data_IF_833443176976
#
_entry.id   IF_833443176976
#
_cell.length_a   1.000
_cell.length_b   1.000
_cell.length_c   1.000
_cell.angle_alpha   90.00
_cell.angle_beta   90.00
_cell.angle_gamma   90.00
#
_symmetry.space_group_name_H-M   'P 1'
#
loop_
_entity.id
_entity.type
_entity.pdbx_description
1 polymer ?
#
# COMPACT_ATOMS: atom_id res chain seq x y z
N UNK A 1 60.41 19.78 -75.53
CA UNK A 1 59.87 20.74 -74.98
C UNK A 1 58.80 19.31 -73.83
N UNK A 2 58.99 18.87 -72.87
CA UNK A 2 58.00 18.30 -71.96
C UNK A 2 57.73 16.64 -72.02
N UNK A 3 58.15 16.14 -70.79
CA UNK A 3 57.95 15.26 -69.90
C UNK A 3 56.42 16.16 -69.24
N UNK A 4 55.68 15.62 -68.47
CA UNK A 4 55.62 13.51 -68.34
C UNK A 4 53.48 13.37 -67.63
N UNK A 5 53.80 12.91 -67.19
CA UNK A 5 52.65 12.24 -65.89
C UNK A 5 51.52 11.77 -66.35
N UNK A 6 51.38 10.41 -66.25
CA UNK A 6 51.33 9.87 -64.77
C UNK A 6 49.54 9.81 -64.95
N UNK A 7 48.65 8.87 -64.19
CA UNK A 7 49.11 7.49 -63.45
C UNK A 7 47.46 7.46 -62.66
N UNK A 8 47.30 6.26 -62.45
CA UNK A 8 46.54 5.71 -61.29
C UNK A 8 44.80 5.63 -61.30
N UNK A 9 44.40 4.38 -61.16
CA UNK A 9 42.55 4.70 -60.90
C UNK A 9 42.45 4.94 -59.21
N UNK A 10 41.23 5.56 -59.09
CA UNK A 10 41.07 5.39 -58.05
C UNK A 10 40.18 4.00 -57.55
N UNK A 11 40.99 3.84 -56.51
CA UNK A 11 40.22 2.78 -55.49
C UNK A 11 39.65 3.57 -53.95
N UNK A 12 39.01 3.17 -53.24
CA UNK A 12 38.40 3.23 -51.75
C UNK A 12 37.02 4.06 -51.77
N UNK A 13 36.22 3.59 -51.47
CA UNK A 13 36.17 3.55 -50.03
C UNK A 13 34.46 2.84 -49.79
N UNK A 14 34.80 1.70 -49.01
CA UNK A 14 33.62 1.25 -47.74
C UNK A 14 32.71 1.76 -47.26
N UNK A 15 31.68 1.51 -47.84
CA UNK A 15 30.63 1.48 -46.30
C UNK A 15 29.36 0.44 -46.21
N UNK A 16 29.50 -0.52 -45.73
CA UNK A 16 28.32 -1.40 -44.62
C UNK A 16 27.73 -0.18 -44.02
N UNK A 17 26.31 -0.03 -43.48
CA UNK A 17 25.16 -0.91 -43.62
C UNK A 17 24.25 0.28 -43.01
N UNK A 18 22.79 0.23 -43.85
CA UNK A 18 21.91 1.07 -43.12
C UNK A 18 20.98 0.17 -42.42
N UNK A 19 21.31 0.04 -41.24
CA UNK A 19 20.34 -0.30 -40.36
C UNK A 19 19.40 0.54 -39.67
N UNK A 20 18.16 0.08 -40.37
CA UNK A 20 16.76 1.38 -39.92
C UNK A 20 17.32 0.79 -38.37
N UNK A 21 17.31 2.19 -37.69
CA UNK A 21 17.35 2.59 -36.40
C UNK A 21 15.59 2.00 -35.72
N UNK A 22 15.43 0.65 -34.86
CA UNK A 22 14.34 0.87 -34.26
C UNK A 22 13.29 1.87 -33.95
N UNK A 23 12.17 2.44 -34.50
CA UNK A 23 11.51 3.42 -34.03
C UNK A 23 11.64 3.90 -32.51
N UNK A 24 12.57 4.78 -32.30
CA UNK A 24 12.43 5.08 -30.64
C UNK A 24 10.57 5.59 -30.04
N UNK A 25 9.86 4.23 -30.07
CA UNK A 25 8.75 4.12 -28.90
C UNK A 25 9.10 4.84 -27.91
N UNK A 26 10.03 5.95 -27.41
CA UNK A 26 10.27 7.15 -26.79
C UNK A 26 8.59 7.57 -26.58
N UNK A 27 7.40 6.56 -25.84
CA UNK A 27 6.01 6.80 -25.64
C UNK A 27 6.63 7.28 -24.55
N UNK A 28 6.95 8.06 -24.25
CA UNK A 28 6.46 9.53 -23.16
C UNK A 28 5.18 8.79 -21.94
N UNK A 29 6.44 8.18 -21.20
CA UNK A 29 5.92 7.92 -19.55
C UNK A 29 5.70 9.21 -18.75
N UNK A 30 5.03 10.67 -19.12
CA UNK A 30 4.77 11.81 -18.57
C UNK A 30 3.14 11.89 -18.54
N UNK A 31 1.95 10.70 -18.33
CA UNK A 31 0.96 10.87 -18.09
C UNK A 31 0.65 9.55 -17.67
N UNK A 32 1.64 8.93 -16.63
CA UNK A 32 0.84 7.62 -15.87
C UNK A 32 0.08 8.61 -14.72
N UNK A 33 -1.30 8.68 -14.13
CA UNK A 33 -1.80 9.00 -13.65
C UNK A 33 -0.90 8.28 -12.32
N UNK A 34 -1.00 9.43 -11.10
CA UNK A 34 0.00 8.95 -9.82
C UNK A 34 -1.06 7.58 -9.36
N UNK A 35 0.28 6.89 -8.79
CA UNK A 35 -0.45 5.76 -8.24
C UNK A 35 -0.58 5.92 -6.57
N UNK A 36 -2.16 5.67 -6.64
CA UNK A 36 -3.08 5.81 -5.97
C UNK A 36 -3.82 4.75 -4.95
N UNK A 37 -2.89 4.58 -3.54
CA UNK A 37 -3.24 3.65 -2.53
C UNK A 37 -4.06 3.94 -1.49
N UNK A 38 -5.63 3.17 -1.47
CA UNK A 38 -6.76 2.93 -0.81
C UNK A 38 -6.44 1.83 0.08
N UNK A 39 -7.18 3.29 1.46
CA UNK A 39 -7.15 1.17 2.86
C UNK A 39 -7.86 0.72 2.03
N UNK A 40 -7.95 -0.81 2.66
CA UNK A 40 -8.84 -1.56 2.45
C UNK A 40 -8.83 -2.60 4.03
N UNK A 41 -10.12 -2.35 4.77
CA UNK A 41 -9.93 -3.00 6.12
C UNK A 41 -10.60 -4.25 5.84
N UNK A 42 -10.08 -5.61 6.29
CA UNK A 42 -9.83 -7.02 6.27
C UNK A 42 -10.11 -7.49 7.74
N UNK A 43 -11.02 -8.78 7.20
CA UNK A 43 -10.38 -9.87 8.62
C UNK A 43 -9.47 -10.38 8.19
N UNK A 44 -8.75 -10.76 8.98
CA UNK A 44 -7.37 -11.51 8.61
C UNK A 44 -7.44 -13.00 9.65
N UNK A 45 -7.49 -14.29 8.98
CA UNK A 45 -7.39 -15.45 9.79
C UNK A 45 -6.28 -15.80 9.92
N UNK A 46 -5.50 -16.01 10.41
CA UNK A 46 -3.67 -16.26 10.81
C UNK A 46 -3.88 -18.07 9.83
N UNK A 47 -4.66 -18.53 10.40
CA UNK A 47 -4.58 -20.50 9.85
C UNK A 47 -2.97 -20.70 9.72
N UNK A 48 -2.34 -20.46 10.62
CA UNK A 48 -0.75 -20.78 10.23
C UNK A 48 0.06 -20.22 9.65
N UNK A 49 0.13 -19.03 8.94
CA UNK A 49 0.09 -18.01 8.07
C UNK A 49 0.71 -16.78 8.58
N UNK A 50 1.56 -16.28 8.23
CA UNK A 50 1.82 -14.84 8.32
C UNK A 50 0.61 -14.04 7.40
N UNK A 51 0.58 -12.65 7.94
CA UNK A 51 0.03 -11.88 6.64
C UNK A 51 -0.09 -11.73 5.20
N UNK A 52 1.66 -11.33 5.21
CA UNK A 52 2.06 -11.48 3.86
C UNK A 52 2.48 -12.46 3.05
N UNK A 53 2.80 -13.47 3.73
CA UNK A 53 2.51 -14.83 3.28
C UNK A 53 1.19 -15.30 2.90
N UNK A 54 0.08 -14.82 3.23
CA UNK A 54 -0.93 -14.64 2.93
C UNK A 54 -1.66 -14.20 1.53
N UNK A 55 -0.75 -13.15 1.74
CA UNK A 55 -1.23 -11.93 0.64
C UNK A 55 -0.47 -12.57 -0.72
N UNK A 56 0.82 -13.33 -0.36
CA UNK A 56 1.52 -13.86 -1.75
C UNK A 56 0.57 -15.19 -1.78
N UNK A 57 0.34 -15.78 -0.84
CA UNK A 57 -0.75 -17.05 -1.86
C UNK A 57 -1.48 -17.07 -2.58
N UNK A 58 -2.49 -15.96 -2.40
CA UNK A 58 -3.58 -15.51 -3.04
C UNK A 58 -3.37 -14.06 -3.64
N UNK A 59 -2.38 -14.49 -4.53
CA UNK A 59 -1.75 -13.43 -5.82
C UNK A 59 -2.42 -11.99 -5.78
N UNK A 60 -2.45 -11.61 -4.24
CA UNK A 60 -2.08 -9.83 -4.20
C UNK A 60 -1.19 -9.31 -3.66
N UNK A 61 0.40 -9.54 -4.15
CA UNK A 61 1.29 -9.50 -3.77
C UNK A 61 1.73 -8.06 -4.79
N UNK A 62 1.33 -7.93 -5.62
CA UNK A 62 0.94 -7.11 -7.00
C UNK A 62 0.29 -6.24 -6.61
N UNK A 63 -0.71 -5.86 -5.62
CA UNK A 63 -1.43 -5.19 -5.21
C UNK A 63 -1.59 -4.59 -3.86
N UNK A 64 -1.33 -5.20 -3.49
CA UNK A 64 -1.09 -4.95 -1.67
C UNK A 64 0.41 -4.15 -1.19
N UNK A 65 0.46 -3.16 -1.31
CA UNK A 65 1.57 -2.19 -0.54
C UNK A 65 2.29 -2.62 0.79
N UNK A 66 1.46 -2.42 1.69
CA UNK A 66 1.40 -2.42 2.62
C UNK A 66 0.06 -3.51 3.73
N UNK A 67 0.46 -3.40 5.13
CA UNK A 67 -0.49 -4.14 5.87
C UNK A 67 -0.54 -3.76 7.49
N UNK A 68 -1.39 -2.94 7.74
CA UNK A 68 -1.59 -2.34 9.49
C UNK A 68 -2.36 -3.92 10.39
N UNK A 69 -1.99 -4.60 11.15
CA UNK A 69 -2.77 -5.31 11.72
C UNK A 69 -3.18 -4.68 13.04
N UNK A 70 -4.29 -4.62 13.85
CA UNK A 70 -5.23 -3.64 14.08
C UNK A 70 -5.81 -5.05 15.57
N UNK A 71 -5.16 -5.73 15.73
CA UNK A 71 -5.62 -6.92 16.70
C UNK A 71 -5.22 -6.30 18.11
N UNK A 72 -4.52 -5.22 18.31
CA UNK A 72 -4.03 -4.14 19.95
C UNK A 72 -4.82 -3.34 20.50
N UNK A 73 -5.80 -3.15 19.29
CA UNK A 73 -6.63 -1.80 19.61
C UNK A 73 -7.79 -1.93 20.38
N UNK A 74 -8.43 -3.14 20.72
CA UNK A 74 -9.75 -3.31 21.59
C UNK A 74 -8.82 -4.13 22.57
N UNK A 75 -9.67 -4.20 24.19
CA UNK A 75 -9.11 -4.46 25.19
C UNK A 75 -9.56 -5.85 25.16
N UNK A 76 -9.99 -6.94 24.21
CA UNK A 76 -10.58 -8.46 23.82
C UNK A 76 -10.10 -8.36 22.53
N UNK A 77 -9.59 -9.54 22.85
CA UNK A 77 -9.43 -10.46 21.99
C UNK A 77 -10.68 -11.51 21.63
N UNK A 78 -11.29 -12.32 20.73
CA UNK A 78 -12.53 -12.83 20.56
C UNK A 78 -13.61 -12.19 19.42
N UNK A 79 -13.26 -12.00 18.29
CA UNK A 79 -13.95 -11.97 16.86
C UNK A 79 -14.57 -13.06 17.90
N UNK A 80 -16.27 -13.27 18.44
CA UNK A 80 -16.85 -14.26 18.88
C UNK A 80 -17.84 -14.83 17.80
N UNK A 81 -17.61 -15.66 17.10
CA UNK A 81 -19.45 -16.04 15.83
C UNK A 81 -20.70 -16.51 17.06
N UNK A 82 -21.35 -17.00 16.56
CA UNK A 82 -22.75 -17.67 17.30
C UNK A 82 -22.86 -18.81 17.58
N UNK A 83 -21.52 -19.55 17.46
CA UNK A 83 -20.82 -20.52 17.95
C UNK A 83 -19.69 -20.41 19.13
N UNK A 84 -19.41 -19.67 19.40
CA UNK A 84 -18.62 -19.22 20.77
C UNK A 84 -16.75 -19.98 20.01
N UNK A 85 -16.67 -20.10 19.27
CA UNK A 85 -15.43 -20.64 18.37
C UNK A 85 -14.57 -18.87 18.69
N UNK A 86 -13.56 -19.13 19.38
CA UNK A 86 -12.45 -17.97 19.67
C UNK A 86 -11.97 -17.72 18.03
N UNK A 87 -12.28 -17.35 17.24
CA UNK A 87 -11.75 -16.83 15.69
C UNK A 87 -10.54 -15.94 16.09
N UNK A 88 -9.42 -16.40 15.48
CA UNK A 88 -8.08 -15.94 15.75
C UNK A 88 -8.11 -14.85 15.16
N UNK A 89 -9.26 -14.43 14.19
CA UNK A 89 -9.39 -13.27 13.30
C UNK A 89 -9.23 -11.74 13.79
N UNK A 90 -8.44 -11.07 13.06
CA UNK A 90 -8.16 -9.77 13.43
C UNK A 90 -8.47 -8.49 12.32
N UNK A 91 -8.68 -7.40 12.82
CA UNK A 91 -9.01 -6.42 12.01
C UNK A 91 -7.21 -5.87 11.37
N UNK A 92 -7.15 -5.86 9.90
CA UNK A 92 -5.83 -5.53 8.74
C UNK A 92 -6.69 -4.34 8.06
N UNK A 93 -6.02 -3.29 8.09
CA UNK A 93 -5.91 -1.95 6.89
C UNK A 93 -4.42 -2.45 6.12
N UNK A 94 -4.96 -3.13 4.38
CA UNK A 94 -4.39 -3.16 3.50
C UNK A 94 -4.58 -1.58 3.13
N UNK A 95 -2.77 -1.40 2.51
CA UNK A 95 -2.93 -0.17 1.73
C UNK A 95 -2.96 -0.62 0.03
N UNK A 96 -3.65 -0.42 -0.22
CA UNK A 96 -4.20 -1.40 -2.04
C UNK A 96 -3.85 -0.46 -3.26
N UNK A 97 -3.58 -0.64 -4.14
CA UNK A 97 -3.77 0.03 -5.47
C UNK A 97 -4.98 -0.14 -5.38
N UNK A 98 -5.64 1.00 -6.47
CA UNK A 98 -7.30 1.52 -6.69
C UNK A 98 -7.83 0.10 -7.87
N UNK A 99 -6.52 -0.40 -8.89
CA UNK A 99 -7.16 -1.57 -9.30
C UNK A 99 -7.38 -2.94 -8.41
N UNK A 100 -6.67 -3.10 -7.63
CA UNK A 100 -6.78 -4.44 -6.80
C UNK A 100 -7.97 -4.31 -5.84
N UNK A 101 -8.83 -3.57 -5.63
CA UNK A 101 -9.35 -3.13 -4.42
C UNK A 101 -10.40 -4.49 -5.03
N UNK A 102 -10.77 -4.62 -6.13
CA UNK A 102 -12.37 -5.95 -6.15
C UNK A 102 -11.29 -7.22 -5.93
N UNK A 103 -9.66 -7.50 -6.33
CA UNK A 103 -9.32 -8.83 -6.04
C UNK A 103 -9.27 -8.94 -4.32
N UNK A 104 -8.92 -7.81 -3.88
CA UNK A 104 -8.95 -7.75 -2.63
C UNK A 104 -9.92 -8.65 -1.84
N UNK A 105 -11.15 -7.19 -1.76
CA UNK A 105 -12.74 -8.39 -1.10
C UNK A 105 -12.68 -9.31 -2.12
N UNK A 106 -12.85 -9.69 -3.03
CA UNK A 106 -13.06 -11.31 -3.72
C UNK A 106 -12.34 -12.09 -2.37
N UNK A 107 -11.15 -11.94 -2.38
CA UNK A 107 -9.76 -12.79 -1.54
C UNK A 107 -10.07 -13.02 0.63
N UNK A 108 -10.83 -12.00 0.62
CA UNK A 108 -10.55 -11.66 2.08
C UNK A 108 -11.94 -11.33 2.34
N UNK A 109 -13.10 -11.01 1.16
CA UNK A 109 -14.88 -10.63 1.12
C UNK A 109 -14.57 -9.52 1.47
N UNK A 110 -16.23 -8.77 2.06
CA UNK A 110 -16.20 -7.45 2.44
C UNK A 110 -16.80 -7.41 4.18
N UNK A 111 -15.90 -6.22 4.56
CA UNK A 111 -16.65 -6.22 5.93
C UNK A 111 -18.29 -5.76 6.09
N UNK A 112 -18.87 -6.00 6.86
CA UNK A 112 -20.31 -5.70 7.34
C UNK A 112 -20.42 -4.68 7.94
N UNK A 113 -19.49 -3.34 8.29
CA UNK A 113 -19.41 -2.35 8.97
C UNK A 113 -18.62 -1.21 8.44
N UNK A 114 -18.66 -0.09 8.66
CA UNK A 114 -17.88 1.40 7.88
C UNK A 114 -17.04 1.11 9.25
N UNK A 115 -15.74 1.57 9.00
CA UNK A 115 -14.35 1.55 9.48
C UNK A 115 -14.69 3.02 10.14
N UNK A 116 -14.55 3.01 11.84
CA UNK A 116 -14.74 4.30 12.55
C UNK A 116 -16.02 4.49 12.53
N UNK A 117 -17.27 3.91 12.47
CA UNK A 117 -18.40 4.15 12.79
C UNK A 117 -18.47 3.61 13.79
N UNK A 118 -19.39 4.05 14.82
CA UNK A 118 -19.90 3.50 16.01
C UNK A 118 -20.12 1.93 15.78
N UNK A 119 -20.06 1.07 15.03
CA UNK A 119 -20.11 -0.01 14.57
C UNK A 119 -19.08 -0.81 14.19
N UNK A 120 -17.96 -0.08 14.15
CA UNK A 120 -16.84 -0.85 13.94
C UNK A 120 -16.09 -1.42 15.28
N UNK A 121 -15.74 -2.63 14.97
CA UNK A 121 -15.17 -3.32 16.46
C UNK A 121 -14.65 -3.19 16.96
N UNK A 122 -13.55 -2.50 16.32
CA UNK A 122 -12.28 -1.45 17.65
C UNK A 122 -12.98 -0.40 18.36
N UNK A 123 -13.99 0.35 17.52
CA UNK A 123 -14.58 1.18 18.47
C UNK A 123 -15.58 0.55 19.67
N UNK A 124 -16.25 -0.75 18.79
CA UNK A 124 -17.45 -1.39 20.25
C UNK A 124 -16.11 -1.92 21.37
N UNK A 125 -15.21 -2.16 21.26
CA UNK A 125 -14.05 -2.84 21.83
C UNK A 125 -13.30 -2.31 22.75
N UNK A 126 -13.45 -0.68 22.67
CA UNK A 126 -12.97 0.01 23.50
C UNK A 126 -13.56 -0.19 24.85
N UNK A 127 -12.81 -0.35 26.23
CA UNK A 127 -13.11 -0.46 27.62
C UNK A 127 -13.96 0.69 28.45
N UNK A 128 -13.99 1.86 27.85
CA UNK A 128 -14.64 3.01 28.15
C UNK A 128 -16.10 3.01 28.22
N UNK A 129 -16.75 3.39 29.59
CA UNK A 129 -18.16 2.79 29.64
C UNK A 129 -19.22 4.19 29.03
N UNK A 130 -18.31 5.39 28.70
CA UNK A 130 -19.26 6.35 27.98
C UNK A 130 -19.27 5.56 26.56
N UNK A 131 -20.10 5.69 25.87
CA UNK A 131 -20.23 5.28 24.46
C UNK A 131 -19.55 6.53 23.53
N UNK A 132 -19.52 7.85 24.15
CA UNK A 132 -19.21 8.90 23.37
C UNK A 132 -17.75 9.12 23.55
N UNK A 133 -16.82 8.55 24.14
CA UNK A 133 -15.72 8.65 24.12
C UNK A 133 -15.72 7.41 23.97
N UNK A 134 -15.63 5.87 23.17
CA UNK A 134 -15.24 5.08 22.42
C UNK A 134 -14.73 5.87 21.04
N UNK A 135 -15.15 6.39 20.55
CA UNK A 135 -15.12 6.66 19.11
C UNK A 135 -13.72 7.11 19.06
N UNK A 136 -13.53 8.94 20.15
CA UNK A 136 -12.30 9.39 20.12
C UNK A 136 -10.86 8.40 20.60
N UNK A 137 -11.46 7.52 21.65
CA UNK A 137 -10.47 7.07 21.71
C UNK A 137 -9.52 6.02 20.94
N UNK A 138 -10.65 4.87 20.26
CA UNK A 138 -10.29 4.41 18.72
C UNK A 138 -9.78 5.30 17.98
N UNK A 139 -10.34 6.13 17.88
CA UNK A 139 -9.42 7.18 16.77
C UNK A 139 -7.43 7.66 17.22
N UNK A 140 -7.85 7.61 18.78
CA UNK A 140 -6.12 8.27 18.92
C UNK A 140 -5.53 6.92 18.77
N UNK A 141 -6.13 5.26 19.08
CA UNK A 141 -5.10 4.60 19.28
C UNK A 141 -5.06 4.03 17.61
N UNK A 142 -5.80 4.14 16.58
CA UNK A 142 -5.07 3.78 15.31
C UNK A 142 -4.45 4.93 14.76
N UNK A 143 -4.73 6.13 15.38
CA UNK A 143 -3.46 7.14 14.82
C UNK A 143 -1.85 6.63 15.14
N UNK A 144 -1.61 6.41 16.35
CA UNK A 144 -1.43 5.77 17.53
C UNK A 144 -0.32 4.90 16.43
N UNK A 145 -1.15 3.70 16.08
CA UNK A 145 -0.49 2.57 15.35
C UNK A 145 0.15 2.77 14.35
N UNK A 146 -0.57 3.92 13.22
CA UNK A 146 -0.72 3.74 12.22
C UNK A 146 1.45 4.50 12.02
N UNK A 147 0.93 5.27 13.10
CA UNK A 147 2.29 6.54 13.13
C UNK A 147 3.66 5.77 13.39
N UNK A 148 2.94 4.20 14.43
CA UNK A 148 4.21 3.85 15.07
C UNK A 148 4.67 2.53 13.38
N UNK A 149 3.55 2.15 13.09
CA UNK A 149 4.05 1.23 12.04
C UNK A 149 4.44 1.79 10.60
N UNK A 150 4.75 3.26 10.08
CA UNK A 150 5.10 4.39 9.83
C UNK A 150 6.46 4.43 9.60
N UNK A 151 6.95 4.80 11.16
CA UNK A 151 8.00 4.78 12.24
C UNK A 151 9.09 3.43 11.93
N UNK A 152 7.94 1.98 12.35
CA UNK A 152 9.14 1.03 11.87
C UNK A 152 9.60 0.61 10.34
N UNK A 153 8.74 1.10 9.36
CA UNK A 153 9.12 1.25 8.18
C UNK A 153 10.09 2.18 7.50
N UNK A 154 10.17 2.75 7.82
CA UNK A 154 10.96 3.91 7.74
C UNK A 154 12.71 3.88 8.23
N UNK A 155 12.44 3.52 9.15
CA UNK A 155 13.77 3.26 10.03
C UNK A 155 14.48 1.98 9.71
N UNK A 156 13.57 0.65 9.18
CA UNK A 156 13.87 -0.12 8.19
C UNK A 156 14.05 0.22 6.76
N UNK A 157 13.66 1.01 6.68
CA UNK A 157 14.57 1.44 5.21
C UNK A 157 15.70 2.53 4.92
N UNK A 158 15.79 3.09 6.30
CA UNK A 158 17.03 3.51 6.59
C UNK A 158 17.80 2.86 6.99
N UNK A 159 17.82 1.81 7.92
CA UNK A 159 18.68 0.47 8.33
C UNK A 159 19.41 -0.50 6.68
N UNK A 160 18.45 -0.49 5.73
CA UNK A 160 18.64 -1.36 4.57
C UNK A 160 19.15 -0.16 3.40
N UNK A 161 19.06 1.15 3.61
CA UNK A 161 19.39 1.60 2.35
C UNK A 161 18.62 2.00 1.20
N UNK A 162 17.32 1.61 1.30
CA UNK A 162 16.18 2.00 0.29
C UNK A 162 15.82 3.37 0.81
N UNK A 163 14.89 3.73 -0.22
CA UNK A 163 13.36 4.89 0.16
C UNK A 163 12.28 4.56 0.11
N UNK A 164 11.54 4.80 0.91
CA UNK A 164 9.83 4.36 0.96
C UNK A 164 9.41 4.71 -0.19
N UNK A 165 8.72 3.93 -0.98
CA UNK A 165 8.12 4.25 -1.94
C UNK A 165 7.16 5.62 -2.02
N UNK A 166 6.99 6.85 -2.95
CA UNK A 166 6.39 7.84 -2.66
C UNK A 166 4.69 7.50 -2.01
N UNK A 167 3.88 6.60 -2.86
CA UNK A 167 3.05 6.04 -3.17
C UNK A 167 2.37 5.74 -1.50
N UNK A 168 3.44 4.83 -1.05
CA UNK A 168 3.38 4.43 0.43
C UNK A 168 3.12 5.45 1.39
N UNK A 169 4.39 6.24 1.03
CA UNK A 169 4.47 7.69 2.26
C UNK A 169 3.23 8.62 2.32
N UNK A 170 2.33 8.96 0.57
CA UNK A 170 1.85 9.81 1.05
C UNK A 170 0.33 9.32 1.19
N UNK A 171 0.26 7.79 1.29
CA UNK A 171 -1.09 6.86 1.56
C UNK A 171 -1.06 6.69 3.42
N UNK A 172 0.27 6.65 3.84
CA UNK A 172 -0.02 7.60 5.28
C UNK A 172 0.14 8.77 6.10
N UNK A 173 0.33 9.69 5.32
CA UNK A 173 0.77 10.99 5.58
C UNK A 173 -1.04 11.22 5.47
N UNK A 174 -2.38 10.85 3.97
CA UNK A 174 -3.72 11.10 4.31
C UNK A 174 -4.05 10.15 5.74
N UNK A 175 -3.88 8.74 5.23
CA UNK A 175 -4.62 7.84 6.64
C UNK A 175 -4.62 8.95 7.98
N UNK A 176 -2.90 9.31 8.28
CA UNK A 176 -3.15 9.70 9.83
C UNK A 176 -3.84 11.58 9.72
N UNK A 177 -3.87 12.43 8.90
CA UNK A 177 -4.71 13.25 8.61
C UNK A 177 -6.10 13.32 8.34
N UNK A 178 -6.65 12.11 7.90
CA UNK A 178 -8.34 11.77 7.81
C UNK A 178 -8.33 11.61 9.52
N UNK A 179 -7.83 10.33 9.86
CA UNK A 179 -8.01 10.54 11.46
C UNK A 179 -8.42 11.46 12.39
N UNK A 180 -6.73 12.57 12.24
CA UNK A 180 -6.79 13.66 13.32
C UNK A 180 -7.84 14.67 12.58
N UNK A 181 -8.68 14.59 11.55
CA UNK A 181 -10.11 15.60 10.94
C UNK A 181 -10.85 14.71 11.83
N UNK A 182 -11.05 13.68 11.82
CA UNK A 182 -12.25 12.98 12.53
C UNK A 182 -11.83 13.40 13.80
N UNK A 183 -10.96 13.52 14.90
CA UNK A 183 -10.57 13.91 15.91
C UNK A 183 -10.73 15.00 16.35
N UNK A 184 -10.99 15.99 15.05
CA UNK A 184 -10.99 17.37 15.95
C UNK A 184 -12.65 17.59 15.41
N UNK A 185 -13.49 17.11 14.24
CA UNK A 185 -14.87 17.08 13.94
C UNK A 185 -15.17 16.30 15.83
N UNK A 186 -14.70 15.47 16.56
CA UNK A 186 -15.14 15.39 18.10
C UNK A 186 -14.79 16.17 19.12
N UNK A 187 -13.88 17.32 18.99
CA UNK A 187 -13.52 18.27 19.85
C UNK A 187 -12.41 17.97 20.23
N UNK A 188 -11.74 16.82 20.18
CA UNK A 188 -10.53 16.16 20.72
C UNK A 188 -9.33 16.91 20.88
N UNK A 189 -8.87 17.93 19.15
CA UNK A 189 -7.35 18.38 18.87
C UNK A 189 -8.25 19.42 18.46
#
# INVERSE_FOLDING_TARGET
MHEPVKDAMPMVLEEQPAFSPPSDSSLSAKNSVPIRLHTVRIWFHPNGLTLMEDIKRRGLNDVVFDAIALQELGDQHQAQDDHGNTNEAFLVDLAVLEAGILRVRREYGIIKFVPFSSDDPIVLQQSVTDPNSKRPLCYQRVHSKYQQEYEKRRDLAECLGYEIHRSLKDWYDDCLRDITRRLEQLGYI
#
